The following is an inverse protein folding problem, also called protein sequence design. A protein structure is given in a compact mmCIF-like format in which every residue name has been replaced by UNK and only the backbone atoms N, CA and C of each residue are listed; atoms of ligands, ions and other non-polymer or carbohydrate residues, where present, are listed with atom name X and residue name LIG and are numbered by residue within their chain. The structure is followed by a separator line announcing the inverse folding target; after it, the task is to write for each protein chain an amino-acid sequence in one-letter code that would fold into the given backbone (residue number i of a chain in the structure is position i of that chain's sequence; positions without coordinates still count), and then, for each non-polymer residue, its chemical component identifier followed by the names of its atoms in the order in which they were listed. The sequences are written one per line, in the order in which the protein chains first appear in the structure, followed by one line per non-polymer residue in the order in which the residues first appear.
data_IF_800014679295
#
_entry.id   IF_800014679295
#
_cell.length_a   1.000
_cell.length_b   1.000
_cell.length_c   1.000
_cell.angle_alpha   90.00
_cell.angle_beta   90.00
_cell.angle_gamma   90.00
#
_symmetry.space_group_name_H-M   'P 1'
#
loop_
_entity.id
_entity.type
_entity.pdbx_description
1 polymer ?
#
# COMPACT_ATOMS: atom_id res chain seq x y z
N UNK A 1 -35.56 36.41 25.64
CA UNK A 1 -34.46 36.12 24.47
C UNK A 1 -33.59 35.04 25.54
N UNK A 2 -34.40 33.83 25.35
CA UNK A 2 -33.88 32.31 25.84
C UNK A 2 -34.77 31.30 25.27
N UNK A 3 -35.02 31.35 24.55
CA UNK A 3 -35.59 29.99 23.75
C UNK A 3 -35.19 29.45 22.16
N UNK A 4 -33.71 29.60 21.87
CA UNK A 4 -33.55 28.81 20.74
C UNK A 4 -32.81 27.93 20.72
N UNK A 5 -32.29 27.57 21.75
CA UNK A 5 -31.08 25.96 22.57
C UNK A 5 -31.86 24.69 22.59
N UNK A 6 -32.83 24.85 23.27
CA UNK A 6 -34.00 23.54 23.03
C UNK A 6 -34.15 22.62 22.05
N UNK A 7 -34.63 23.47 20.86
CA UNK A 7 -35.20 22.92 19.77
C UNK A 7 -34.68 22.06 18.68
N UNK A 8 -33.20 22.23 18.39
CA UNK A 8 -32.19 22.01 17.79
C UNK A 8 -31.55 20.21 18.31
N UNK A 9 -32.04 20.30 19.29
CA UNK A 9 -32.09 18.00 19.90
C UNK A 9 -33.12 17.56 19.40
N UNK A 10 -34.46 17.92 18.91
CA UNK A 10 -35.26 16.82 18.64
C UNK A 10 -36.00 16.66 17.12
N UNK A 11 -35.44 17.30 16.56
CA UNK A 11 -35.84 16.62 14.68
C UNK A 11 -34.20 16.11 14.02
N UNK A 12 -33.68 15.20 14.69
CA UNK A 12 -32.80 14.62 14.24
C UNK A 12 -32.85 12.84 14.74
N UNK A 13 -34.37 12.90 14.94
CA UNK A 13 -34.99 11.68 14.83
C UNK A 13 -35.19 11.14 13.27
N UNK A 14 -33.76 10.87 12.37
CA UNK A 14 -33.87 10.47 11.11
C UNK A 14 -34.21 8.71 11.54
N UNK A 15 -35.63 8.15 10.98
CA UNK A 15 -35.98 7.17 11.17
C UNK A 15 -34.90 6.24 10.73
N UNK A 16 -34.97 4.75 11.36
CA UNK A 16 -34.18 4.38 10.97
C UNK A 16 -34.73 2.86 10.05
N UNK A 17 -33.99 3.08 8.61
CA UNK A 17 -33.95 1.68 8.35
C UNK A 17 -32.21 1.86 8.22
N UNK A 18 -32.11 0.52 8.03
CA UNK A 18 -29.90 0.10 7.74
C UNK A 18 -29.42 0.62 6.62
N UNK A 19 -27.68 0.19 7.08
CA UNK A 19 -27.00 1.05 6.50
C UNK A 19 -26.14 0.29 5.06
N UNK A 20 -26.69 0.80 3.96
CA UNK A 20 -25.60 0.81 3.08
C UNK A 20 -25.95 1.87 1.58
N UNK A 21 -25.27 2.74 1.42
CA UNK A 21 -25.55 4.19 0.39
C UNK A 21 -24.70 4.02 -0.28
N UNK A 22 -24.67 3.70 -1.72
CA UNK A 22 -23.71 3.83 -3.11
C UNK A 22 -23.12 4.79 -3.11
N UNK A 23 -23.85 6.13 -2.88
CA UNK A 23 -23.44 7.55 -2.93
C UNK A 23 -22.32 7.42 -1.26
N UNK A 24 -22.28 7.49 -0.84
CA UNK A 24 -21.54 7.04 0.61
C UNK A 24 -20.36 6.29 0.61
N UNK A 25 -20.34 5.26 -0.50
CA UNK A 25 -19.58 4.82 -0.55
C UNK A 25 -18.41 5.29 -1.74
N UNK A 26 -19.31 6.17 -2.73
CA UNK A 26 -18.85 6.65 -4.17
C UNK A 26 -18.15 8.16 -3.22
N UNK A 27 -18.66 8.68 -2.35
CA UNK A 27 -18.04 9.28 -1.87
C UNK A 27 -16.64 9.55 -0.61
N UNK A 28 -16.81 8.19 -0.33
CA UNK A 28 -15.40 8.03 0.52
C UNK A 28 -14.67 7.86 -0.66
N UNK A 29 -14.69 7.35 -1.28
CA UNK A 29 -13.58 6.83 -2.78
C UNK A 29 -12.93 8.15 -3.15
N UNK A 30 -13.99 8.91 -3.71
CA UNK A 30 -13.95 9.79 -4.27
C UNK A 30 -13.05 11.02 -3.08
N UNK A 31 -13.28 11.05 -1.96
CA UNK A 31 -12.36 11.66 -1.11
C UNK A 31 -10.88 11.44 -0.91
N UNK A 32 -11.01 10.34 -0.66
CA UNK A 32 -9.63 9.55 -0.21
C UNK A 32 -8.84 9.94 -1.79
N UNK A 33 -9.28 9.52 -2.78
CA UNK A 33 -8.68 9.51 -4.92
C UNK A 33 -8.46 11.49 -4.54
N UNK A 34 -8.95 12.05 -4.30
CA UNK A 34 -8.74 13.65 -4.05
C UNK A 34 -7.33 14.10 -2.98
N UNK A 35 -7.60 13.26 -1.77
CA UNK A 35 -6.81 13.82 -0.66
C UNK A 35 -5.34 12.66 -1.33
N UNK A 36 -5.19 11.77 -1.77
CA UNK A 36 -4.05 10.87 -2.60
C UNK A 36 -3.75 12.09 -3.38
N UNK A 37 -3.93 12.45 -3.88
CA UNK A 37 -3.82 13.76 -5.06
C UNK A 37 -3.16 14.97 -4.78
N UNK A 38 -3.46 15.24 -3.20
CA UNK A 38 -2.88 16.01 -2.97
C UNK A 38 -1.07 15.79 -2.65
N UNK A 39 -0.52 16.55 -3.09
CA UNK A 39 1.11 16.73 -2.99
C UNK A 39 1.53 16.63 -1.63
N UNK A 40 2.21 15.82 -1.04
CA UNK A 40 2.78 15.66 0.34
C UNK A 40 3.47 16.72 0.41
N UNK A 41 3.12 17.50 1.35
CA UNK A 41 3.58 18.97 2.06
C UNK A 41 5.30 18.89 1.64
N UNK A 42 5.45 17.77 2.05
CA UNK A 42 7.29 17.65 2.13
C UNK A 42 8.13 17.72 0.82
N UNK A 43 7.19 17.46 -0.61
CA UNK A 43 7.87 17.83 -1.66
C UNK A 43 8.43 19.61 -2.11
N UNK A 44 7.12 20.36 -1.51
CA UNK A 44 7.70 21.63 -1.48
C UNK A 44 9.25 22.07 -0.31
N UNK A 45 8.76 21.29 0.40
CA UNK A 45 9.72 21.49 1.60
C UNK A 45 11.20 21.14 0.97
N UNK A 46 11.64 19.99 0.16
CA UNK A 46 12.96 20.06 -0.41
C UNK A 46 13.76 21.23 -1.43
N UNK A 47 12.32 22.00 -2.55
CA UNK A 47 12.68 23.37 -2.49
C UNK A 47 12.77 24.77 -2.05
N UNK A 48 12.24 24.69 -0.83
CA UNK A 48 12.60 25.69 -0.06
C UNK A 48 13.67 25.57 1.19
N UNK A 49 14.21 24.40 1.11
CA UNK A 49 15.68 24.49 2.31
C UNK A 49 16.77 25.07 1.23
N UNK A 50 16.35 24.75 0.17
CA UNK A 50 17.19 25.34 -0.83
C UNK A 50 17.86 26.65 -0.83
N UNK A 51 16.77 27.87 -0.75
CA UNK A 51 16.51 29.06 -0.53
C UNK A 51 15.92 29.60 0.78
N UNK A 52 16.48 30.11 1.91
CA UNK A 52 15.13 31.36 2.76
C UNK A 52 16.12 32.20 2.76
N UNK A 53 16.12 33.71 2.36
CA UNK A 53 15.99 34.62 3.08
C UNK A 53 14.62 34.62 3.71
N UNK A 54 14.38 35.25 4.83
CA UNK A 54 13.58 34.88 5.63
C UNK A 54 12.25 36.21 5.11
N UNK A 55 11.85 36.61 4.00
CA UNK A 55 10.50 37.37 4.14
C UNK A 55 9.89 37.04 2.39
N UNK A 56 8.89 36.31 2.51
CA UNK A 56 7.99 36.25 1.19
C UNK A 56 7.08 34.87 1.58
N UNK A 57 6.10 35.30 2.69
CA UNK A 57 4.86 34.11 2.73
C UNK A 57 3.84 35.00 2.59
N UNK A 58 3.47 33.81 0.70
CA UNK A 58 2.49 34.42 0.18
C UNK A 58 1.19 32.89 0.69
N UNK A 59 0.26 33.73 -0.02
CA UNK A 59 -0.96 32.71 0.78
C UNK A 59 -1.23 31.62 0.04
N UNK A 60 -1.45 30.75 1.48
CA UNK A 60 -1.59 29.22 0.78
C UNK A 60 -3.35 28.81 0.26
N UNK A 61 -2.95 27.71 -1.03
CA UNK A 61 -3.34 27.43 -1.33
C UNK A 61 -5.37 26.93 -1.22
N UNK A 62 -6.43 27.19 -1.41
CA UNK A 62 -7.29 27.20 -1.11
C UNK A 62 -7.49 25.14 -1.14
N UNK A 63 -7.62 25.01 0.12
CA UNK A 63 -8.19 23.09 1.17
C UNK A 63 -9.43 22.48 0.42
N UNK A 64 -9.75 21.44 0.26
CA UNK A 64 -11.10 20.46 -0.07
C UNK A 64 -11.97 21.10 0.86
N UNK A 65 -12.84 21.62 0.38
CA UNK A 65 -14.51 21.41 1.15
C UNK A 65 -14.69 20.43 2.45
N UNK A 66 -15.00 21.39 3.76
CA UNK A 66 -14.81 20.66 5.10
C UNK A 66 -15.89 19.35 5.17
N UNK A 67 -16.93 19.15 4.05
CA UNK A 67 -17.72 17.52 3.72
C UNK A 67 -16.86 16.66 3.47
N UNK A 68 -16.02 16.79 2.57
CA UNK A 68 -15.23 15.61 2.24
C UNK A 68 -13.83 15.47 3.80
N UNK A 69 -14.13 16.05 4.31
CA UNK A 69 -12.34 15.89 5.72
C UNK A 69 -13.91 14.99 6.68
N UNK A 70 -14.56 15.54 6.59
CA UNK A 70 -16.01 14.82 8.13
C UNK A 70 -15.69 13.31 7.52
N UNK A 71 -16.17 13.39 6.14
CA UNK A 71 -16.59 11.97 5.27
C UNK A 71 -15.45 10.70 5.56
N UNK A 72 -14.04 11.37 5.34
CA UNK A 72 -12.75 10.84 5.43
C UNK A 72 -12.29 10.35 6.82
N UNK A 73 -12.20 11.21 7.75
CA UNK A 73 -12.21 11.16 9.17
C UNK A 73 -13.19 10.06 9.94
N UNK A 74 -14.59 10.03 9.48
CA UNK A 74 -15.42 8.88 9.91
C UNK A 74 -15.59 7.55 9.16
N UNK A 75 -14.82 7.26 8.44
CA UNK A 75 -14.78 6.06 7.28
C UNK A 75 -13.22 5.66 8.07
N UNK A 76 -12.40 6.77 8.43
CA UNK A 76 -10.79 6.19 9.21
C UNK A 76 -11.21 5.52 10.40
N UNK A 77 -12.29 5.75 10.81
CA UNK A 77 -12.64 4.94 12.48
C UNK A 77 -12.81 3.60 12.56
N UNK A 78 -11.96 2.67 13.29
CA UNK A 78 -12.40 1.57 13.54
C UNK A 78 -13.48 0.69 13.18
N UNK A 79 -14.44 1.15 14.27
CA UNK A 79 -15.57 0.86 14.62
C UNK A 79 -17.26 1.41 13.97
N UNK A 80 -16.99 1.89 13.07
CA UNK A 80 -18.14 2.64 11.90
C UNK A 80 -18.34 2.42 11.13
N UNK A 81 -17.81 1.36 10.37
CA UNK A 81 -18.46 0.93 9.37
C UNK A 81 -19.27 -0.14 9.16
N UNK A 82 -20.31 -0.44 9.61
CA UNK A 82 -21.32 -1.56 10.02
C UNK A 82 -22.15 -1.36 8.54
N UNK A 83 -22.50 -2.45 7.82
CA UNK A 83 -22.86 -2.19 6.52
C UNK A 83 -24.27 -3.34 6.69
N UNK A 84 -24.79 -3.10 6.93
CA UNK A 84 -26.22 -3.88 6.31
C UNK A 84 -26.62 -4.13 5.07
N UNK A 85 -27.31 -5.41 4.64
CA UNK A 85 -27.82 -5.36 3.28
C UNK A 85 -29.25 -4.54 2.75
N UNK A 86 -29.10 -4.08 2.23
CA UNK A 86 -29.85 -3.56 0.98
C UNK A 86 -30.23 -1.64 0.78
N UNK A 87 -29.51 -1.76 -0.57
CA UNK A 87 -29.73 -1.19 -1.58
C UNK A 87 -28.63 -2.06 -3.03
N UNK A 88 -28.70 -1.85 -3.89
CA UNK A 88 -28.12 -1.98 -5.39
C UNK A 88 -26.86 -1.37 -5.64
N UNK A 89 -26.09 -1.53 -6.08
CA UNK A 89 -24.88 -0.46 -6.37
C UNK A 89 -25.12 -0.16 -7.36
N UNK A 90 -24.43 1.17 -8.05
CA UNK A 90 -24.81 1.01 -9.50
C UNK A 90 -24.09 0.02 -10.22
N UNK A 91 -24.68 -0.37 -11.19
CA UNK A 91 -24.35 -1.43 -12.11
C UNK A 91 -23.07 -0.69 -12.65
N UNK A 92 -22.00 -0.17 -12.94
CA UNK A 92 -21.16 0.16 -13.44
C UNK A 92 -19.99 0.18 -12.10
N UNK A 93 -20.37 0.36 -11.29
CA UNK A 93 -19.22 0.19 -9.69
C UNK A 93 -19.01 -0.86 -9.69
N UNK A 94 -20.10 -2.26 -10.05
CA UNK A 94 -20.20 -3.69 -10.08
C UNK A 94 -19.41 -4.59 -10.68
N UNK A 95 -19.10 -5.68 -10.44
CA UNK A 95 -18.55 -7.15 -11.73
C UNK A 95 -19.85 -7.11 -12.14
N UNK A 96 -19.65 -7.85 -13.59
CA UNK A 96 -20.84 -8.25 -14.28
C UNK A 96 -21.08 -9.50 -13.50
N UNK A 97 -20.24 -10.33 -12.93
CA UNK A 97 -20.38 -11.59 -12.33
C UNK A 97 -19.40 -11.22 -11.11
N UNK A 98 -19.80 -12.13 -9.81
CA UNK A 98 -18.84 -11.71 -8.13
C UNK A 98 -17.85 -12.88 -8.92
N UNK A 99 -16.26 -12.64 -8.60
CA UNK A 99 -15.14 -13.51 -8.95
C UNK A 99 -15.62 -14.62 -8.33
N UNK A 100 -15.24 -15.31 -8.57
CA UNK A 100 -15.13 -17.16 -8.24
C UNK A 100 -16.22 -17.46 -7.54
N UNK A 101 -16.41 -18.95 -7.50
CA UNK A 101 -17.67 -19.55 -6.70
C UNK A 101 -17.07 -19.26 -5.04
N UNK A 102 -17.50 -19.54 -4.22
CA UNK A 102 -17.12 -18.78 -2.63
C UNK A 102 -16.35 -20.13 -1.90
N UNK A 103 -16.07 -21.23 -2.42
CA UNK A 103 -15.38 -21.95 -2.28
C UNK A 103 -13.91 -21.37 -2.77
N UNK A 104 -13.32 -20.69 -3.98
CA UNK A 104 -12.36 -20.20 -4.08
C UNK A 104 -11.62 -19.09 -3.62
N UNK A 105 -12.62 -18.46 -2.91
CA UNK A 105 -12.29 -16.96 -2.25
C UNK A 105 -11.89 -16.86 -0.80
N UNK A 106 -10.94 -16.39 -1.01
CA UNK A 106 -10.17 -16.32 0.63
C UNK A 106 -9.95 -14.65 1.04
N UNK A 107 -10.60 -14.36 2.46
CA UNK A 107 -10.73 -15.53 2.97
C UNK A 107 -12.47 -15.64 2.83
N UNK A 108 -12.88 -16.97 3.74
CA UNK A 108 -14.39 -16.73 3.18
C UNK A 108 -15.70 -15.87 3.00
N UNK A 109 -16.22 -15.62 1.40
CA UNK A 109 -17.34 -14.48 1.70
C UNK A 109 -18.18 -13.92 2.34
N UNK A 110 -19.06 -14.92 2.68
CA UNK A 110 -20.36 -14.87 3.70
C UNK A 110 -19.99 -15.51 5.03
N UNK A 111 -19.75 -16.49 4.84
CA UNK A 111 -19.15 -17.57 6.52
C UNK A 111 -17.83 -17.92 6.49
N UNK A 112 -17.32 -17.66 7.85
CA UNK A 112 -15.63 -18.27 7.78
C UNK A 112 -15.88 -19.78 7.32
N UNK A 113 -14.31 -19.85 6.77
CA UNK A 113 -14.18 -21.45 6.27
C UNK A 113 -12.62 -21.75 7.14
N UNK A 114 -12.72 -23.12 7.34
CA UNK A 114 -11.53 -23.24 7.84
C UNK A 114 -10.27 -24.30 7.10
N UNK A 115 -9.74 -23.02 6.83
CA UNK A 115 -9.02 -22.96 5.05
C UNK A 115 -7.57 -23.76 5.63
N UNK A 116 -7.16 -24.77 4.39
CA UNK A 116 -5.90 -25.52 4.88
C UNK A 116 -4.49 -24.62 4.96
N UNK A 117 -3.67 -24.66 5.49
CA UNK A 117 -2.72 -23.49 6.13
C UNK A 117 -1.66 -23.62 4.74
N UNK A 118 -1.72 -24.85 3.96
CA UNK A 118 -0.63 -25.15 2.60
C UNK A 118 -1.59 -24.08 1.94
N UNK A 119 -2.90 -24.51 1.34
CA UNK A 119 -3.64 -23.99 0.46
C UNK A 119 -3.33 -22.44 0.41
N UNK A 120 -3.35 -21.93 1.72
CA UNK A 120 -3.64 -20.53 1.77
C UNK A 120 -2.69 -19.63 2.06
N UNK A 121 -0.93 -20.73 2.34
CA UNK A 121 -0.09 -19.81 1.90
C UNK A 121 0.51 -19.01 1.24
N UNK A 122 1.10 -17.78 1.58
CA UNK A 122 1.60 -17.01 2.70
C UNK A 122 0.94 -16.41 3.63
N UNK A 123 -0.71 -16.35 3.15
CA UNK A 123 -1.16 -16.13 4.45
C UNK A 123 -1.84 -17.04 6.26
N UNK A 124 -1.25 -16.52 6.97
CA UNK A 124 -1.96 -16.80 8.32
C UNK A 124 -3.50 -17.66 8.54
N UNK A 125 -2.93 -19.04 8.41
CA UNK A 125 -4.91 -19.57 8.46
C UNK A 125 -5.27 -19.31 9.07
N UNK A 126 -5.08 -19.44 10.29
CA UNK A 126 -5.80 -18.92 11.52
C UNK A 126 -6.17 -17.31 11.79
N UNK A 127 -5.54 -16.90 11.33
CA UNK A 127 -6.59 -15.23 11.24
C UNK A 127 -7.20 -15.52 9.72
N UNK A 128 -7.27 -16.32 8.92
CA UNK A 128 -8.27 -15.83 8.11
C UNK A 128 -9.33 -16.63 8.40
N UNK A 129 -9.21 -17.84 8.96
CA UNK A 129 -10.26 -18.53 9.47
C UNK A 129 -11.39 -17.74 10.32
N UNK A 130 -11.30 -16.54 10.69
CA UNK A 130 -11.97 -16.04 12.10
C UNK A 130 -12.54 -14.78 10.89
N UNK A 131 -12.55 -14.56 9.83
CA UNK A 131 -12.71 -13.20 9.47
C UNK A 131 -13.67 -13.73 7.78
N UNK A 132 -14.50 -12.98 7.42
CA UNK A 132 -15.50 -12.88 6.10
C UNK A 132 -14.80 -11.76 5.62
N UNK A 133 -15.02 -11.61 3.96
CA UNK A 133 -15.02 -10.40 3.12
C UNK A 133 -16.11 -9.63 3.80
N UNK A 134 -17.48 -10.04 3.31
CA UNK A 134 -18.24 -9.02 3.61
C UNK A 134 -18.47 -8.35 5.40
N UNK A 135 -17.65 -9.69 6.25
CA UNK A 135 -17.87 -8.18 7.69
C UNK A 135 -16.29 -7.88 7.80
N UNK A 136 -15.01 -7.72 6.67
CA UNK A 136 -13.89 -7.74 6.95
C UNK A 136 -14.11 -5.94 7.28
N UNK A 137 -13.19 -5.28 8.01
CA UNK A 137 -12.80 -4.00 8.47
C UNK A 137 -11.57 -3.83 7.85
N UNK A 138 -10.94 -2.77 8.50
CA UNK A 138 -9.48 -2.29 8.11
C UNK A 138 -9.17 -3.07 9.25
N UNK A 139 -9.82 -2.75 10.61
CA UNK A 139 -8.52 -3.51 11.69
C UNK A 139 -8.32 -4.44 11.55
N UNK A 140 -8.94 -5.55 10.51
CA UNK A 140 -8.77 -6.94 10.07
C UNK A 140 -7.36 -7.15 9.26
N UNK A 141 -7.07 -5.99 8.58
CA UNK A 141 -5.72 -6.14 7.86
C UNK A 141 -4.71 -4.68 8.47
N UNK A 142 -4.90 -4.30 8.88
CA UNK A 142 -3.68 -3.03 9.93
C UNK A 142 -3.65 -3.22 11.03
N UNK A 143 -2.62 -3.49 11.91
CA UNK A 143 -0.87 -3.22 11.29
C UNK A 143 -0.53 -3.88 10.21
N UNK A 144 -0.91 -5.44 10.92
CA UNK A 144 -0.09 -6.50 10.56
C UNK A 144 -1.28 -7.39 9.32
N UNK A 145 -1.44 -7.15 8.35
CA UNK A 145 -1.43 -8.15 7.17
C UNK A 145 -1.40 -9.48 7.75
N UNK A 146 -2.52 -10.16 7.42
CA UNK A 146 -2.06 -11.60 7.87
C UNK A 146 -1.57 -12.65 7.21
N UNK A 147 -0.49 -11.90 6.26
CA UNK A 147 1.16 -12.60 5.70
C UNK A 147 1.91 -12.94 6.72
N UNK A 148 2.30 -13.56 6.58
CA UNK A 148 3.48 -14.66 7.52
C UNK A 148 4.60 -13.51 7.19
N UNK A 149 5.54 -13.36 8.32
CA UNK A 149 6.55 -12.78 9.11
C UNK A 149 8.17 -13.60 7.49
N UNK A 150 8.50 -12.73 7.22
CA UNK A 150 10.49 -13.48 6.30
C UNK A 150 9.31 -13.85 5.24
N UNK A 151 8.13 -13.90 4.42
CA UNK A 151 7.48 -13.97 3.03
C UNK A 151 8.30 -13.03 1.77
N UNK A 152 7.95 -11.71 2.34
CA UNK A 152 8.14 -10.95 1.14
C UNK A 152 9.77 -10.21 1.63
N UNK A 153 9.63 -9.36 2.94
CA UNK A 153 11.02 -9.41 3.78
C UNK A 153 11.22 -10.13 4.49
N UNK A 154 12.81 -10.11 4.84
CA UNK A 154 13.60 -11.14 5.44
C UNK A 154 13.08 -10.53 6.94
N UNK A 155 13.18 -11.93 8.48
CA UNK A 155 12.91 -11.74 9.23
C UNK A 155 13.86 -11.19 10.47
N UNK A 156 14.07 -10.49 10.47
CA UNK A 156 15.24 -9.05 11.28
C UNK A 156 16.78 -9.56 10.69
N UNK A 157 17.83 -8.42 10.25
CA UNK A 157 18.77 -8.55 10.40
C UNK A 157 19.58 -9.09 10.76
N UNK A 158 20.65 -9.58 10.37
CA UNK A 158 21.95 -9.87 11.26
C UNK A 158 22.42 -8.59 11.15
N UNK A 159 22.93 -8.92 12.55
CA UNK A 159 24.42 -7.79 12.77
C UNK A 159 25.34 -7.53 12.36
N UNK A 160 26.00 -6.69 11.84
CA UNK A 160 27.38 -6.57 10.62
C UNK A 160 28.22 -5.95 11.71
N UNK A 161 29.54 -6.82 11.94
CA UNK A 161 30.61 -6.33 12.33
C UNK A 161 30.97 -4.43 11.62
N UNK A 162 31.27 -3.77 12.33
CA UNK A 162 32.19 -2.65 12.27
C UNK A 162 33.15 -3.01 10.95
N UNK A 163 34.24 -4.85 11.08
CA UNK A 163 34.85 -4.82 10.18
C UNK A 163 34.35 -4.43 8.91
N UNK A 164 33.09 -5.02 8.61
CA UNK A 164 32.42 -6.38 7.79
C UNK A 164 31.82 -4.63 6.53
N UNK A 165 32.09 -4.05 7.11
CA UNK A 165 31.11 -2.47 5.90
C UNK A 165 31.87 -1.61 5.90
N UNK A 166 31.70 -0.97 5.54
CA UNK A 166 32.55 0.80 4.89
C UNK A 166 31.75 1.96 5.58
N UNK A 167 31.71 1.94 6.59
CA UNK A 167 31.28 3.04 7.67
C UNK A 167 32.12 4.31 7.33
N UNK A 168 33.08 4.48 6.47
CA UNK A 168 34.01 5.71 5.68
C UNK A 168 32.97 6.26 4.36
N UNK A 169 32.05 5.34 3.54
CA UNK A 169 31.26 5.68 2.71
C UNK A 169 29.65 6.78 3.65
N UNK A 170 29.81 6.68 4.42
CA UNK A 170 28.29 7.03 5.33
C UNK A 170 29.03 8.31 5.63
N UNK A 171 29.23 9.68 4.30
CA UNK A 171 29.54 10.70 4.48
C UNK A 171 28.39 11.76 4.27
N UNK A 172 28.04 12.96 4.30
CA UNK A 172 27.06 14.24 3.77
C UNK A 172 27.27 13.81 2.42
N UNK A 173 28.29 14.57 2.05
CA UNK A 173 28.03 14.59 0.17
C UNK A 173 27.68 12.89 -0.35
N UNK A 174 27.94 11.94 0.18
CA UNK A 174 27.66 10.70 -0.22
C UNK A 174 26.55 10.60 0.01
N UNK A 175 25.93 10.77 0.88
CA UNK A 175 24.32 10.82 1.23
C UNK A 175 23.55 11.77 0.19
N UNK A 176 24.09 13.02 0.33
CA UNK A 176 23.33 13.98 -0.60
C UNK A 176 23.47 13.53 -2.43
N UNK A 177 24.47 13.12 -2.68
CA UNK A 177 24.83 12.39 -4.02
C UNK A 177 23.82 11.09 -4.38
N UNK A 178 23.35 10.33 -3.40
CA UNK A 178 22.71 9.05 -3.28
C UNK A 178 20.86 10.11 -3.01
N UNK A 179 20.65 10.88 -2.44
CA UNK A 179 19.40 11.08 -2.51
C UNK A 179 19.19 11.86 -3.83
N UNK A 180 20.09 12.71 -4.42
CA UNK A 180 19.88 13.33 -5.67
C UNK A 180 19.87 12.48 -6.79
N UNK A 181 20.38 11.35 -6.65
CA UNK A 181 20.10 10.51 -7.99
C UNK A 181 18.89 9.67 -7.74
N UNK A 182 17.86 9.69 -6.87
CA UNK A 182 16.82 9.47 -6.55
C UNK A 182 16.12 7.81 -6.72
N UNK A 183 17.26 7.20 -5.89
CA UNK A 183 17.53 5.26 -6.07
C UNK A 183 16.03 4.98 -5.36
N UNK A 184 14.96 5.64 -5.19
CA UNK A 184 13.33 4.67 -5.17
C UNK A 184 12.74 5.01 -6.49
N UNK A 185 12.77 5.72 -7.74
CA UNK A 185 12.36 6.11 -9.18
C UNK A 185 12.43 4.48 -9.49
N UNK A 186 13.17 3.20 -9.09
CA UNK A 186 13.36 1.92 -9.29
C UNK A 186 12.19 1.45 -8.87
N UNK A 187 11.04 1.69 -7.79
CA UNK A 187 9.65 0.95 -7.57
C UNK A 187 8.79 1.56 -8.22
N UNK A 188 8.89 2.38 -9.58
CA UNK A 188 8.13 3.17 -10.34
C UNK A 188 7.63 1.73 -11.12
N UNK A 189 5.69 1.85 -10.74
CA UNK A 189 5.16 0.80 -11.65
C UNK A 189 5.29 1.17 -12.96
N UNK A 190 6.53 0.95 -13.95
CA UNK A 190 6.16 0.70 -14.88
C UNK A 190 5.78 -0.54 -15.44
N UNK A 191 4.21 -0.72 -15.52
CA UNK A 191 3.15 -1.51 -15.59
C UNK A 191 3.54 -2.52 -16.92
N UNK A 192 3.77 -4.18 -16.34
CA UNK A 192 3.95 -5.29 -17.21
C UNK A 192 3.60 -6.31 -16.94
N UNK A 193 4.08 -6.41 -15.30
CA UNK A 193 3.92 -7.77 -14.55
C UNK A 193 2.77 -8.05 -13.69
N UNK A 194 1.65 -7.67 -13.81
CA UNK A 194 0.87 -8.21 -12.38
C UNK A 194 0.69 -9.44 -13.48
N UNK A 195 0.80 -10.22 -12.31
CA UNK A 195 0.33 -12.27 -12.83
C UNK A 195 -0.79 -12.68 -13.00
N UNK A 196 -1.70 -11.51 -11.79
CA UNK A 196 -3.33 -12.37 -11.72
C UNK A 196 -4.33 -11.36 -12.28
N UNK A 197 -4.11 -10.28 -12.68
CA UNK A 197 -4.99 -9.77 -12.74
C UNK A 197 -4.87 -8.45 -14.34
N UNK A 198 -5.74 -8.15 -14.99
CA UNK A 198 -5.52 -6.57 -15.87
C UNK A 198 -5.42 -5.51 -15.63
N UNK A 199 -4.65 -4.78 -15.92
CA UNK A 199 -4.28 -3.12 -15.09
C UNK A 199 -5.45 -2.10 -15.50
N UNK A 200 -6.38 -2.82 -16.54
CA UNK A 200 -7.27 -2.11 -17.05
C UNK A 200 -9.26 -2.42 -16.80
N UNK A 201 -9.15 -3.08 -16.00
CA UNK A 201 -10.81 -4.34 -15.54
C UNK A 201 -11.45 -2.86 -15.94
N UNK A 202 -11.26 -1.68 -15.43
CA UNK A 202 -13.09 -0.28 -15.10
C UNK A 202 -13.08 -0.25 -13.64
N UNK A 203 -14.23 0.03 -13.83
CA UNK A 203 -15.18 -0.19 -11.90
C UNK A 203 -14.89 0.11 -11.20
N UNK A 204 -15.19 -0.50 -10.20
CA UNK A 204 -14.09 -0.01 -8.81
C UNK A 204 -12.71 -0.60 -8.90
N UNK A 205 -12.60 -1.52 -9.00
CA UNK A 205 -11.18 -2.34 -8.83
C UNK A 205 -10.62 -1.69 -10.08
N UNK A 206 -10.97 -0.57 -11.13
CA UNK A 206 -9.65 0.31 -11.35
C UNK A 206 -9.55 1.30 -10.60
N UNK A 207 -10.61 1.74 -10.14
CA UNK A 207 -10.58 2.97 -9.27
C UNK A 207 -9.50 2.48 -7.92
N UNK A 208 -9.69 1.49 -7.56
CA UNK A 208 -8.68 0.94 -6.35
C UNK A 208 -7.39 0.75 -7.15
N UNK A 209 -7.53 0.50 -8.55
CA UNK A 209 -5.62 0.46 -9.18
C UNK A 209 -5.39 1.71 -9.51
N UNK A 210 -6.19 2.74 -9.83
CA UNK A 210 -6.20 3.74 -9.58
C UNK A 210 -5.40 4.82 -8.57
N UNK A 211 -6.26 4.74 -7.48
CA UNK A 211 -6.11 5.08 -6.00
C UNK A 211 -4.31 5.03 -5.84
N UNK A 212 -4.20 3.29 -5.82
CA UNK A 212 -2.76 2.66 -5.63
C UNK A 212 -1.81 3.23 -6.01
N UNK A 213 -1.73 3.47 -7.42
CA UNK A 213 -0.61 3.84 -8.29
C UNK A 213 -0.40 5.25 -7.85
N UNK A 214 -1.44 6.30 -7.32
CA UNK A 214 -1.33 7.94 -6.77
C UNK A 214 -0.51 7.65 -5.44
N UNK A 215 -1.00 6.29 -4.28
CA UNK A 215 -0.57 6.29 -3.47
C UNK A 215 1.07 5.77 -4.02
N UNK A 216 1.34 4.93 -4.25
CA UNK A 216 3.08 4.27 -4.78
C UNK A 216 3.56 5.84 -5.27
N UNK A 217 3.12 7.06 -6.16
CA UNK A 217 3.74 7.71 -6.58
C UNK A 217 4.11 8.48 -5.48
N UNK A 218 2.73 8.90 -4.53
CA UNK A 218 3.77 10.03 -3.50
C UNK A 218 4.42 9.35 -2.68
N UNK A 219 4.83 8.03 -2.32
CA UNK A 219 5.06 7.59 -1.40
C UNK A 219 6.07 6.77 -1.50
N UNK A 220 6.47 6.24 -2.83
CA UNK A 220 8.08 5.38 -3.24
C UNK A 220 9.50 5.88 -2.79
N UNK A 221 9.32 6.81 -2.33
CA UNK A 221 10.42 7.47 -1.10
C UNK A 221 10.37 6.45 0.16
N UNK A 222 9.53 6.59 0.55
CA UNK A 222 9.33 6.29 1.86
C UNK A 222 9.17 4.85 2.11
N UNK A 223 8.55 4.44 1.02
CA UNK A 223 8.63 3.07 0.82
C UNK A 223 10.13 2.49 0.56
N UNK A 224 11.08 3.08 -0.16
CA UNK A 224 12.36 2.85 0.05
C UNK A 224 13.13 2.85 0.89
N UNK A 225 13.09 3.92 1.66
CA UNK A 225 13.44 4.36 3.22
C UNK A 225 13.25 3.25 4.18
N UNK A 226 11.98 2.64 3.96
CA UNK A 226 11.67 1.39 4.67
C UNK A 226 11.80 -0.03 4.77
N UNK A 227 12.56 -0.21 3.48
CA UNK A 227 13.45 -1.64 3.00
C UNK A 227 15.01 -1.00 3.34
N UNK A 228 15.55 0.22 3.10
CA UNK A 228 16.84 0.63 3.13
C UNK A 228 17.45 1.63 4.46
N UNK A 229 16.63 0.92 6.01
CA UNK A 229 16.72 1.38 7.11
C UNK A 229 18.01 2.23 6.84
N UNK A 230 18.45 3.67 6.54
CA UNK A 230 19.96 4.22 7.02
C UNK A 230 19.82 4.28 8.74
N UNK A 231 20.69 4.23 9.59
CA UNK A 231 21.05 4.94 10.73
C UNK A 231 20.80 6.36 10.84
N UNK A 232 20.40 7.06 9.81
CA UNK A 232 19.88 8.36 10.14
C UNK A 232 17.96 8.42 9.60
N UNK A 233 17.26 7.76 10.26
CA UNK A 233 16.55 7.21 9.74
C UNK A 233 15.32 8.88 10.08
N UNK A 234 14.53 8.95 8.73
CA UNK A 234 13.52 9.77 8.93
C UNK A 234 11.96 9.83 9.75
N UNK A 235 11.93 9.96 10.46
CA UNK A 235 10.47 9.54 11.70
C UNK A 235 9.35 9.64 10.77
N UNK A 236 9.42 11.00 10.10
CA UNK A 236 8.02 11.81 9.48
C UNK A 236 7.37 11.54 8.19
N UNK A 237 8.31 10.24 7.50
CA UNK A 237 8.19 10.37 5.88
C UNK A 237 7.16 9.05 6.23
N UNK A 238 7.70 7.69 6.72
CA UNK A 238 6.82 6.22 7.85
C UNK A 238 5.86 6.88 7.79
N UNK A 239 5.40 7.81 8.71
CA UNK A 239 3.84 7.74 9.24
C UNK A 239 3.07 8.15 8.40
N UNK A 240 3.36 9.18 6.81
CA UNK A 240 2.19 9.52 6.03
C UNK A 240 1.86 8.36 5.25
N UNK A 241 3.07 7.69 4.61
CA UNK A 241 2.87 6.63 4.53
C UNK A 241 1.73 5.24 4.58
N UNK A 242 2.08 5.25 5.99
CA UNK A 242 1.28 4.39 6.68
C UNK A 242 0.12 4.85 6.91
N UNK A 243 -0.50 6.08 6.86
CA UNK A 243 -1.60 6.63 6.96
C UNK A 243 -2.44 6.28 5.46
N UNK A 244 -1.65 6.82 4.79
CA UNK A 244 -2.50 6.60 3.61
C UNK A 244 -2.61 5.47 2.73
N UNK A 245 -2.01 4.31 3.30
CA UNK A 245 -2.07 3.20 3.18
C UNK A 245 -2.87 2.42 3.59
N UNK A 246 -3.48 2.87 4.69
CA UNK A 246 -5.01 2.42 5.52
C UNK A 246 -6.08 3.08 4.62
N UNK A 247 -5.93 3.84 3.86
CA UNK A 247 -6.88 4.47 2.71
C UNK A 247 -7.23 3.93 2.12
N UNK A 248 -6.18 3.20 1.27
CA UNK A 248 -5.89 1.76 0.08
C UNK A 248 -6.34 1.18 0.73
N UNK A 249 -6.22 0.33 1.87
CA UNK A 249 -6.63 -1.06 2.06
C UNK A 249 -8.26 -0.62 2.69
N UNK A 250 -8.94 0.54 2.91
CA UNK A 250 -10.53 0.59 2.70
C UNK A 250 -10.71 0.22 1.64
N UNK A 251 -10.02 0.67 0.39
CA UNK A 251 -10.61 0.80 -0.86
C UNK A 251 -10.50 -0.25 -1.15
N UNK A 252 -9.66 -1.44 -1.01
CA UNK A 252 -9.60 -2.67 -1.09
C UNK A 252 -10.84 -3.90 -0.67
N UNK A 253 -10.76 -3.61 0.89
CA UNK A 253 -11.78 -4.07 1.49
C UNK A 253 -12.84 -3.96 0.89
N UNK A 254 -13.46 -2.54 -0.11
CA UNK A 254 -14.72 -2.68 -0.63
C UNK A 254 -15.03 -3.07 -1.88
N UNK A 255 -13.37 -3.24 -2.41
CA UNK A 255 -13.46 -3.90 -4.18
C UNK A 255 -13.78 -5.41 -4.06
N UNK A 256 -13.39 -5.79 -2.75
CA UNK A 256 -13.39 -7.52 -2.07
C UNK A 256 -14.77 -7.72 -2.20
N UNK A 257 -15.69 -6.62 -1.16
CA UNK A 257 -17.04 -6.94 -0.70
C UNK A 257 -17.94 -6.59 -1.85
N UNK A 258 -17.81 -6.31 -2.87
CA UNK A 258 -17.80 -6.26 -4.50
C UNK A 258 -18.14 -7.70 -4.91
N UNK A 259 -17.06 -7.82 -4.97
CA UNK A 259 -16.68 -9.19 -5.15
C UNK A 259 -15.92 -9.28 -6.64
N UNK A 260 -14.85 -8.47 -6.86
CA UNK A 260 -14.25 -7.66 -8.08
C UNK A 260 -12.47 -8.73 -7.77
N UNK A 261 -12.01 -9.05 -6.74
CA UNK A 261 -10.98 -10.06 -6.10
C UNK A 261 -11.39 -10.43 -4.67
N UNK A 262 -10.46 -11.23 -4.35
CA UNK A 262 -10.59 -11.71 -2.96
C UNK A 262 -8.66 -11.13 -2.15
N UNK A 263 -8.36 -11.34 -1.31
CA UNK A 263 -7.14 -11.07 -0.96
C UNK A 263 -5.81 -11.36 -1.38
N UNK A 264 -6.41 -12.99 -2.20
CA UNK A 264 -4.83 -12.63 -3.12
C UNK A 264 -4.32 -11.92 -3.85
N UNK A 265 -5.04 -10.98 -4.14
CA UNK A 265 -4.67 -9.67 -4.93
C UNK A 265 -3.66 -8.99 -4.39
N UNK A 266 -3.41 -8.88 -3.22
CA UNK A 266 -2.31 -7.96 -2.54
C UNK A 266 -1.06 -8.93 -2.48
N UNK A 267 -0.62 -10.44 -3.21
CA UNK A 267 0.51 -10.76 -2.80
C UNK A 267 1.14 -10.84 -4.77
N UNK A 268 0.04 -10.14 -5.53
CA UNK A 268 0.60 -9.51 -7.14
C UNK A 268 1.37 -8.74 -6.59
N UNK A 269 3.10 -8.75 -7.52
CA UNK A 269 4.18 -8.05 -7.11
C UNK A 269 3.80 -6.86 -7.83
N UNK A 270 2.70 -6.86 -8.37
CA UNK A 270 2.62 -4.84 -8.62
C UNK A 270 1.73 -4.20 -7.24
N UNK A 271 1.56 -4.65 -6.25
CA UNK A 271 1.74 -3.93 -5.21
C UNK A 271 2.73 -3.87 -4.02
N UNK A 272 3.14 -2.76 -3.73
CA UNK A 272 4.13 -2.57 -2.98
C UNK A 272 3.51 -2.80 -1.18
N UNK A 273 4.38 -3.50 -0.34
CA UNK A 273 4.08 -3.93 1.02
C UNK A 273 4.87 -2.67 1.59
N UNK A 274 4.49 -2.13 2.64
CA UNK A 274 5.00 -1.55 3.57
C UNK A 274 5.78 -2.79 4.65
N UNK A 275 6.96 -2.34 4.74
CA UNK A 275 7.59 -3.39 5.64
C UNK A 275 7.29 -3.69 6.73
N UNK A 276 7.08 -4.79 7.84
CA UNK A 276 6.33 -4.80 9.29
C UNK A 276 7.44 -4.15 10.09
N UNK A 277 7.02 -3.47 11.26
CA UNK A 277 7.77 -3.56 12.75
C UNK A 277 8.90 -3.78 12.91
N UNK A 278 8.92 -5.00 12.52
CA UNK A 278 9.73 -6.28 13.13
C UNK A 278 10.36 -6.91 11.42
N UNK A 279 10.22 -6.55 10.15
CA UNK A 279 10.78 -6.56 9.39
C UNK A 279 12.00 -5.68 8.61
N UNK A 280 12.38 -5.86 9.65
CA UNK A 280 13.46 -4.70 9.79
C UNK A 280 15.23 -5.39 9.42
N UNK A 281 15.44 -5.01 8.09
CA UNK A 281 17.47 -4.70 8.28
C UNK A 281 18.04 -3.69 7.86
N UNK A 282 18.81 -3.07 8.65
CA UNK A 282 19.51 -2.45 8.18
C UNK A 282 20.58 -2.23 7.07
N UNK A 283 20.58 -1.49 5.94
CA UNK A 283 21.95 -1.28 5.20
C UNK A 283 23.34 -0.82 5.58
N UNK A 284 24.03 -2.22 5.36
CA UNK A 284 25.68 -1.64 5.55
C UNK A 284 26.18 -1.59 4.32
N UNK A 285 27.16 -0.46 3.65
CA UNK A 285 27.97 -0.10 2.62
C UNK A 285 28.39 -0.94 2.51
N UNK A 286 28.68 -2.11 1.11
CA UNK A 286 30.19 -2.74 0.91
C UNK A 286 30.25 -3.98 1.67
N UNK A 287 29.01 -4.88 2.17
CA UNK A 287 29.48 -5.77 3.27
C UNK A 287 29.82 -6.85 2.15
N UNK A 288 29.16 -7.08 0.95
CA UNK A 288 29.19 -8.17 0.68
C UNK A 288 30.78 -8.80 -0.48
N UNK A 289 31.00 -7.42 -1.15
CA UNK A 289 32.57 -7.56 -1.45
C UNK A 289 33.56 -7.72 -0.60
N UNK A 290 33.16 -6.61 1.07
CA UNK A 290 34.27 -6.62 1.88
C UNK A 290 34.31 -7.94 2.42
N UNK A 291 33.26 -8.85 2.73
CA UNK A 291 33.49 -10.28 3.29
C UNK A 291 33.84 -11.00 2.49
N UNK A 292 34.08 -10.78 1.58
CA UNK A 292 34.76 -11.75 0.24
C UNK A 292 35.72 -11.63 0.52
N UNK A 293 35.96 -10.39 0.41
CA UNK A 293 38.15 -10.16 0.71
C UNK A 293 38.70 -10.50 1.65
N UNK A 294 37.85 -10.33 3.01
CA UNK A 294 38.00 -10.28 4.21
C UNK A 294 38.40 -12.33 4.25
N UNK A 295 37.48 -12.88 3.84
CA UNK A 295 37.17 -14.39 3.88
C UNK A 295 38.25 -14.92 2.56
N UNK A 296 38.79 -14.40 1.53
CA UNK A 296 39.33 -14.67 0.55
C UNK A 296 40.37 -13.38 0.52
N UNK A 297 42.16 -13.25 0.92
CA UNK A 297 42.45 -11.96 0.57
C UNK A 297 42.99 -12.38 -1.19
N UNK A 298 42.89 -13.12 -1.58
CA UNK A 298 43.82 -13.12 -3.06
C UNK A 298 42.27 -12.95 -3.96
N UNK A 299 41.46 -12.80 -3.28
CA UNK A 299 39.95 -12.97 -4.36
C UNK A 299 39.89 -11.36 -4.96
N UNK A 300 40.76 -10.10 -4.16
CA UNK A 300 41.01 -8.83 -4.67
C UNK A 300 39.82 -8.44 -5.54
N UNK A 301 38.89 -8.52 -4.83
CA UNK A 301 37.37 -8.10 -5.55
C UNK A 301 37.45 -6.34 -5.32
N UNK A 302 36.76 -6.05 -6.05
CA UNK A 302 36.67 -4.20 -5.86
C UNK A 302 35.80 -3.89 -5.10
N UNK A 303 35.82 -3.54 -3.84
CA UNK A 303 35.35 -3.14 -2.84
C UNK A 303 34.21 -1.63 -3.60
N UNK A 304 33.34 -1.02 -3.01
CA UNK A 304 32.42 -0.08 -3.35
C UNK A 304 33.42 1.29 -3.10
N UNK A 305 33.27 2.56 -3.95
CA UNK A 305 33.92 3.63 -3.55
C UNK A 305 32.70 4.92 -3.22
N UNK A 306 31.87 4.64 -3.35
CA UNK A 306 30.68 5.31 -3.21
C UNK A 306 29.45 4.65 -2.70
N UNK A 307 28.74 5.50 -2.02
CA UNK A 307 27.33 5.25 -1.59
C UNK A 307 26.28 4.34 -2.94
N UNK A 308 26.54 4.71 -4.16
CA UNK A 308 25.47 4.35 -5.16
C UNK A 308 26.04 3.11 -5.74
N UNK A 309 27.61 2.78 -5.48
CA UNK A 309 27.95 1.62 -6.24
C UNK A 309 27.53 0.33 -4.68
N UNK A 310 27.58 0.87 -3.73
CA UNK A 310 27.26 -0.16 -2.55
C UNK A 310 25.43 -0.17 -2.40
N UNK A 311 25.25 0.51 -2.96
CA UNK A 311 23.62 0.09 -3.32
C UNK A 311 23.27 -0.68 -4.26
N UNK A 312 24.10 -0.50 -5.30
CA UNK A 312 24.12 -0.88 -6.19
C UNK A 312 24.31 -2.74 -5.74
N UNK A 313 25.31 -3.15 -5.28
CA UNK A 313 26.05 -4.27 -4.88
C UNK A 313 25.16 -5.15 -3.99
N UNK A 314 24.25 -4.16 -2.99
CA UNK A 314 23.79 -4.31 -2.03
C UNK A 314 22.26 -5.18 -2.77
N UNK A 315 21.60 -4.27 -3.43
CA UNK A 315 20.12 -4.79 -4.56
C UNK A 315 20.52 -5.94 -5.31
N UNK A 316 22.28 -6.23 -5.62
CA UNK A 316 22.06 -7.38 -6.59
C UNK A 316 22.44 -9.00 -5.39
N UNK A 317 22.49 -8.41 -4.39
CA UNK A 317 22.68 -9.57 -3.25
C UNK A 317 21.74 -9.50 -2.54
N UNK A 318 20.36 -8.64 -2.55
CA UNK A 318 19.37 -8.70 -1.83
C UNK A 318 17.97 -8.27 -2.75
N UNK A 319 17.79 -8.96 -3.66
CA UNK A 319 16.61 -8.51 -4.32
C UNK A 319 15.03 -7.92 -3.89
N UNK A 320 14.86 -8.52 -2.69
CA UNK A 320 14.17 -7.91 -1.98
C UNK A 320 13.69 -6.39 -1.45
N UNK A 321 15.02 -5.71 -1.32
CA UNK A 321 15.41 -4.40 -1.13
C UNK A 321 14.60 -3.44 -2.05
N UNK A 322 15.16 -3.54 -3.47
CA UNK A 322 13.82 -3.06 -4.33
C UNK A 322 12.21 -3.98 -4.53
N UNK A 323 11.92 -4.69 -4.06
CA UNK A 323 10.28 -5.26 -3.90
C UNK A 323 10.65 -6.35 -5.25
N UNK A 324 11.89 -6.80 -5.38
CA UNK A 324 12.04 -7.72 -6.51
C UNK A 324 12.24 -7.21 -7.88
N UNK A 325 11.92 -5.83 -8.13
CA UNK A 325 11.43 -4.89 -9.46
C UNK A 325 12.78 -5.31 -10.31
N UNK A 326 14.32 -5.33 -9.96
CA UNK A 326 14.95 -5.56 -10.74
C UNK A 326 15.04 -7.57 -10.71
N UNK A 327 14.74 -8.31 -10.34
CA UNK A 327 14.56 -9.45 -10.68
C UNK A 327 12.89 -9.79 -10.15
N UNK A 328 11.99 -9.30 -11.33
CA UNK A 328 10.44 -9.90 -10.61
C UNK A 328 10.20 -11.77 -10.74
N UNK A 329 11.12 -12.21 -11.60
CA UNK A 329 10.72 -13.91 -11.80
C UNK A 329 11.27 -14.60 -10.69
N UNK A 330 11.91 -13.61 -9.37
CA UNK A 330 12.05 -14.14 -8.41
C UNK A 330 11.31 -13.54 -7.05
N UNK A 331 10.16 -13.25 -7.36
CA UNK A 331 9.20 -12.45 -6.32
C UNK A 331 8.72 -13.97 -6.12
N UNK A 332 8.27 -13.83 -4.18
CA UNK A 332 7.53 -14.97 -4.24
C UNK A 332 6.04 -15.40 -4.79
N UNK A 333 5.46 -14.19 -5.13
CA UNK A 333 4.38 -14.59 -6.12
C UNK A 333 3.96 -15.68 -7.32
N UNK A 334 5.57 -15.72 -8.06
CA UNK A 334 5.39 -16.47 -8.91
C UNK A 334 5.28 -18.00 -8.30
N UNK A 335 5.79 -18.32 -6.97
CA UNK A 335 5.83 -19.41 -6.48
C UNK A 335 5.06 -20.19 -6.24
N UNK A 336 3.45 -19.26 -5.75
CA UNK A 336 2.13 -19.03 -5.77
C UNK A 336 0.76 -19.80 -6.93
N UNK A 337 1.01 -21.48 -6.99
CA UNK A 337 -0.05 -21.62 -8.08
C UNK A 337 -1.10 -21.15 -8.17
N UNK A 338 -1.85 -20.78 -7.10
CA UNK A 338 -3.65 -20.18 -7.44
C UNK A 338 -3.54 -19.11 -7.48
N UNK A 339 -2.23 -18.37 -7.81
CA UNK A 339 -2.51 -16.71 -7.82
C UNK A 339 -2.56 -16.60 -9.41
N UNK A 340 -1.58 -17.57 -10.27
CA UNK A 340 -1.21 -16.98 -11.92
C UNK A 340 -2.79 -17.25 -12.13
N UNK A 341 -3.13 -16.01 -13.00
CA UNK A 341 -4.69 -15.60 -13.85
C UNK A 341 -5.27 -15.69 -13.12
N UNK A 342 -5.49 -15.77 -11.72
CA UNK A 342 -6.53 -15.47 -10.54
C UNK A 342 -7.71 -15.10 -11.25
N UNK A 343 -7.54 -13.24 -11.49
CA UNK A 343 -8.74 -12.53 -11.27
C UNK A 343 -8.65 -11.71 -12.66
N UNK A 344 -8.26 -12.66 -13.73
CA UNK A 344 -8.34 -12.02 -14.99
C UNK A 344 -9.79 -12.59 -16.02
N UNK A 345 -10.97 -12.97 -15.23
CA UNK A 345 -12.10 -13.58 -15.59
C UNK A 345 -13.10 -11.85 -15.08
N UNK A 346 -12.65 -10.90 -14.62
CA UNK A 346 -13.75 -10.16 -13.65
C UNK A 346 -13.46 -8.85 -14.82
N UNK A 347 -15.21 -8.72 -14.91
CA UNK A 347 -15.39 -7.22 -15.88
C UNK A 347 -16.58 -6.29 -15.30
N UNK A 348 -16.41 -5.41 -15.30
CA UNK A 348 -17.59 -4.05 -15.27
C UNK A 348 -18.59 -4.49 -15.86
N UNK A 349 -20.02 -4.06 -15.32
CA UNK A 349 -21.26 -4.53 -15.61
C UNK A 349 -21.05 -3.44 -16.14
N UNK A 350 -21.56 -3.39 -17.69
CA UNK A 350 -21.76 -2.37 -18.66
C UNK A 350 -23.42 -2.08 -17.97
N UNK A 351 -23.31 0.00 -18.35
CA UNK A 351 -24.52 0.77 -17.92
C UNK A 351 -25.09 0.46 -19.37
N UNK A 352 -26.56 -0.13 -18.75
CA UNK A 352 -27.38 -0.44 -19.86
C UNK A 352 -28.23 1.37 -20.18
N UNK A 353 -27.48 1.59 -21.85
CA UNK A 353 -27.85 2.44 -22.33
C UNK A 353 -29.07 2.23 -22.56
N UNK A 354 -29.94 3.22 -21.48
CA UNK A 354 -31.47 3.68 -21.46
C UNK A 354 -31.82 4.27 -22.85
N UNK A 355 -31.95 3.94 -23.95
CA UNK A 355 -32.45 4.69 -25.26
C UNK A 355 -34.03 4.71 -24.82
N UNK A 356 -34.67 5.84 -24.06
CA UNK A 356 -36.01 6.21 -24.29
C UNK A 356 -36.20 7.05 -25.80
N UNK A 357 -37.40 6.31 -26.29
CA UNK A 357 -37.74 7.15 -27.54
C UNK A 357 -37.95 8.24 -27.63
#
# INVERSE_FOLDING_TARGET
MTTILGQVRQDLELDRPGPRDPAAQQAVLAAITLDLQDPCPVVQDLRHRASIHPDLLGPEPDLPCPVARVALKAALRPDRLLLSPKSTPAPDLLPESPFGPDSGVIPGRLLPRQLDATAVAPWAAEKLNRVTIVAMKIGSLFPDLPLKTGRIFPHEGEDVPLSDYHDDLVTQPQVESLMAAKPWEILSTNSGSAISFHTDVGGRFGLFLGAYRQFETKHRMALWEGTHKFPISRPKLANHAAADWKKILVIFILTMQDGWCDLDLLLDPFFLHPPKRHDKVIWFPGVASRRANLADPTLHRSEPATLLEALDECNTADPWRNHFRDAPGQHPAHQIPRLAGKFFSVRAARASRSTAP
#
